data_IF_005023200132
#
_entry.id   IF_005023200132
#
_cell.length_a   1.000
_cell.length_b   1.000
_cell.length_c   1.000
_cell.angle_alpha   90.00
_cell.angle_beta   90.00
_cell.angle_gamma   90.00
#
_symmetry.space_group_name_H-M   'P 1'
#
loop_
_entity.id
_entity.type
_entity.pdbx_description
1 polymer ?
#
# COMPACT_ATOMS: atom_id res chain seq x y z
N UNK A 1 -2.75 1.21 -14.95
CA UNK A 1 -2.49 0.85 -12.91
C UNK A 1 -1.45 0.02 -12.54
N UNK A 2 -0.79 -0.88 -12.96
CA UNK A 2 0.47 -1.22 -12.25
C UNK A 2 1.67 -0.55 -12.89
N UNK A 3 1.50 -0.15 -14.10
CA UNK A 3 2.76 1.05 -14.13
C UNK A 3 2.79 1.90 -13.23
N UNK A 4 1.70 2.67 -13.19
CA UNK A 4 1.18 3.99 -12.17
C UNK A 4 2.18 3.27 -10.75
N UNK A 5 1.48 1.95 -10.12
CA UNK A 5 1.42 1.84 -9.01
C UNK A 5 3.35 1.70 -9.04
N UNK A 6 4.03 0.93 -9.73
CA UNK A 6 5.13 0.47 -9.89
C UNK A 6 6.09 1.85 -9.66
N UNK A 7 6.11 3.15 -10.66
CA UNK A 7 6.45 4.29 -11.25
C UNK A 7 6.43 5.11 -9.81
N UNK A 8 5.46 5.07 -9.03
CA UNK A 8 5.14 6.29 -8.13
C UNK A 8 5.49 5.59 -7.27
N UNK A 9 5.63 4.44 -6.74
CA UNK A 9 6.58 4.20 -5.55
C UNK A 9 7.96 3.94 -6.08
N UNK A 10 8.50 3.89 -6.86
CA UNK A 10 9.86 3.58 -7.14
C UNK A 10 10.27 4.74 -7.23
N UNK A 11 9.96 5.97 -7.68
CA UNK A 11 10.50 7.56 -7.74
C UNK A 11 10.41 8.13 -6.32
N UNK A 12 9.06 7.60 -5.47
CA UNK A 12 9.18 8.81 -4.66
C UNK A 12 9.25 7.54 -3.37
N UNK A 13 10.35 6.83 -3.41
CA UNK A 13 10.39 6.58 -2.13
C UNK A 13 11.47 7.47 -1.59
N UNK A 14 10.96 8.00 -0.28
CA UNK A 14 11.44 9.58 0.58
C UNK A 14 11.81 8.90 1.54
N UNK A 15 12.79 9.01 1.76
CA UNK A 15 13.31 8.44 2.80
C UNK A 15 12.20 9.53 3.94
N UNK A 16 12.58 8.06 5.37
CA UNK A 16 11.57 8.79 6.66
C UNK A 16 11.66 10.51 6.90
N UNK A 17 13.00 10.59 6.33
CA UNK A 17 13.20 12.41 6.96
C UNK A 17 12.84 13.07 5.89
N UNK A 18 12.95 12.87 4.51
CA UNK A 18 12.65 13.51 3.48
C UNK A 18 10.71 13.99 3.70
N UNK A 19 10.27 12.68 4.19
CA UNK A 19 8.75 12.66 4.00
C UNK A 19 8.23 13.86 5.49
N UNK A 20 9.02 13.39 6.58
CA UNK A 20 8.38 13.97 7.82
C UNK A 20 9.19 15.96 7.20
N UNK A 21 10.13 15.80 6.59
CA UNK A 21 10.11 17.39 6.12
C UNK A 21 9.12 18.16 5.06
N UNK A 22 8.43 17.20 4.48
CA UNK A 22 7.33 17.67 3.63
C UNK A 22 6.09 17.71 4.89
N UNK A 23 6.17 17.27 5.87
CA UNK A 23 4.92 17.60 7.04
C UNK A 23 5.43 18.44 7.61
N UNK A 24 6.33 19.54 7.02
CA UNK A 24 6.22 20.52 8.71
C UNK A 24 5.46 21.58 8.78
N UNK A 25 4.39 21.97 7.92
CA UNK A 25 3.30 22.48 8.04
C UNK A 25 2.54 22.09 8.56
N UNK A 26 1.22 21.30 8.02
CA UNK A 26 0.45 20.88 8.58
C UNK A 26 0.01 19.61 7.83
N UNK A 27 0.07 18.68 8.19
CA UNK A 27 0.21 16.71 7.58
C UNK A 27 -1.01 16.61 7.75
N UNK A 28 -1.46 16.37 6.68
CA UNK A 28 -3.05 15.55 6.26
C UNK A 28 -3.21 14.57 6.92
N UNK A 29 -4.49 14.01 7.18
CA UNK A 29 -4.56 12.16 8.14
C UNK A 29 -4.05 11.44 7.25
N UNK A 30 -4.01 11.69 5.87
CA UNK A 30 -3.80 10.85 5.15
C UNK A 30 -1.71 10.68 5.37
N UNK A 31 -1.15 11.75 4.87
CA UNK A 31 -0.20 11.81 5.53
C UNK A 31 0.25 11.22 6.71
N UNK A 32 -0.37 11.54 7.44
CA UNK A 32 0.19 11.19 8.92
C UNK A 32 0.06 9.28 8.92
N UNK A 33 -1.07 8.60 8.18
CA UNK A 33 -0.68 7.78 7.70
C UNK A 33 -0.13 6.64 7.05
N UNK A 34 0.50 7.24 6.00
CA UNK A 34 1.69 7.36 5.56
C UNK A 34 2.98 7.58 6.21
N UNK A 35 2.99 8.04 7.11
CA UNK A 35 4.43 8.05 7.95
C UNK A 35 4.32 6.87 8.73
N UNK A 36 3.21 6.62 9.39
CA UNK A 36 2.80 5.62 9.98
C UNK A 36 3.33 4.18 8.87
N UNK A 37 3.08 4.19 8.14
CA UNK A 37 3.42 2.71 7.28
C UNK A 37 5.24 2.53 6.90
N UNK A 38 5.40 3.84 7.03
CA UNK A 38 6.63 3.73 6.63
C UNK A 38 7.87 3.66 7.70
N UNK A 39 6.88 4.25 8.97
CA UNK A 39 7.98 3.50 10.23
C UNK A 39 7.60 2.01 10.60
N UNK A 40 6.99 1.82 10.12
CA UNK A 40 6.30 0.34 10.50
C UNK A 40 7.29 -0.64 9.42
N UNK A 41 7.41 -0.35 8.29
CA UNK A 41 8.16 -0.92 7.06
C UNK A 41 9.85 -0.66 7.83
N UNK A 42 10.40 -0.15 8.11
CA UNK A 42 11.62 0.69 8.77
C UNK A 42 11.95 -0.08 9.63
N UNK A 43 10.58 -0.70 10.76
CA UNK A 43 11.33 -0.83 12.10
C UNK A 43 11.00 -2.81 11.38
N UNK A 44 9.93 -3.57 10.85
CA UNK A 44 9.88 -4.82 10.62
C UNK A 44 10.29 -4.91 9.27
N UNK A 45 10.70 -4.59 8.29
CA UNK A 45 11.18 -4.95 7.25
C UNK A 45 12.31 -5.55 7.27
N UNK A 46 12.65 -6.61 6.14
CA UNK A 46 13.97 -7.26 6.32
C UNK A 46 14.95 -6.26 5.43
N UNK A 47 16.41 -6.20 6.16
CA UNK A 47 17.18 -5.13 5.38
C UNK A 47 17.17 -4.96 4.09
N UNK A 48 17.26 -6.57 3.29
CA UNK A 48 17.40 -6.85 1.63
C UNK A 48 15.85 -6.64 1.37
N UNK A 49 15.06 -6.45 1.62
CA UNK A 49 13.64 -6.29 1.11
C UNK A 49 13.34 -4.83 1.27
N UNK A 50 13.79 -4.27 2.74
CA UNK A 50 13.35 -3.02 2.73
C UNK A 50 12.92 -1.63 1.78
N UNK A 51 14.11 -1.65 1.31
CA UNK A 51 13.53 -0.56 0.07
C UNK A 51 13.12 -0.82 -1.46
N UNK A 52 13.01 -1.92 -1.29
CA UNK A 52 12.22 -2.72 -2.22
C UNK A 52 10.70 -2.53 -2.02
N UNK A 53 10.26 -2.72 -1.38
CA UNK A 53 8.67 -2.55 -0.98
C UNK A 53 7.76 -2.02 -1.50
N UNK A 54 6.91 -2.10 -1.99
CA UNK A 54 5.80 -1.44 -2.86
C UNK A 54 4.56 -1.01 -2.31
N UNK A 55 3.97 0.09 -2.11
CA UNK A 55 2.81 0.68 -1.85
C UNK A 55 2.05 0.57 -2.66
N UNK A 56 0.39 0.11 -2.03
CA UNK A 56 -0.94 0.44 -2.85
C UNK A 56 -0.82 1.66 -3.36
N UNK A 57 -1.16 2.98 -4.04
CA UNK A 57 -0.86 4.22 -4.56
C UNK A 57 -2.67 4.81 -3.94
N UNK A 58 -2.98 5.26 -3.30
CA UNK A 58 -4.25 5.79 -2.76
C UNK A 58 -4.81 4.32 -1.57
N UNK A 59 -4.29 3.64 -1.09
CA UNK A 59 -4.56 2.88 -0.47
C UNK A 59 -4.24 2.37 0.91
N UNK A 60 -3.48 3.36 1.75
CA UNK A 60 -3.13 3.31 2.65
C UNK A 60 -3.64 3.00 3.80
N UNK A 61 -5.26 3.37 4.04
CA UNK A 61 -5.84 3.01 4.70
C UNK A 61 -6.74 1.93 4.45
N UNK A 62 -6.12 0.97 3.87
CA UNK A 62 -6.27 -0.98 3.61
C UNK A 62 -4.85 -1.38 3.73
N UNK A 63 -4.06 -0.64 4.34
CA UNK A 63 -2.91 -1.72 4.93
C UNK A 63 -2.93 -2.17 5.80
N UNK A 64 -2.50 -3.64 6.44
CA UNK A 64 -2.42 -4.33 7.00
C UNK A 64 -1.21 -4.78 7.77
N UNK A 65 -0.12 -4.76 6.74
CA UNK A 65 1.31 -5.47 7.31
C UNK A 65 2.21 -5.87 6.10
N UNK A 66 2.76 -6.67 6.51
CA UNK A 66 4.15 -7.11 5.79
C UNK A 66 3.78 -8.88 5.68
N UNK A 67 4.32 -9.54 4.73
CA UNK A 67 4.32 -10.82 4.58
C UNK A 67 5.97 -11.31 3.61
N UNK A 68 5.86 -12.39 4.18
CA UNK A 68 7.00 -12.96 2.80
C UNK A 68 5.64 -13.74 2.14
N UNK A 69 6.21 -13.42 0.52
CA UNK A 69 5.82 -14.24 -0.29
C UNK A 69 6.57 -15.37 -0.56
N UNK A 70 5.76 -16.53 -0.68
CA UNK A 70 6.15 -17.64 -1.05
C UNK A 70 7.45 -18.46 -0.17
N UNK A 71 6.87 -18.01 1.14
CA UNK A 71 7.57 -18.45 2.35
C UNK A 71 8.54 -17.55 2.90
N UNK A 72 9.76 -18.29 3.79
CA UNK A 72 10.64 -17.55 4.44
C UNK A 72 11.54 -16.79 3.92
N UNK A 73 12.18 -17.42 2.58
CA UNK A 73 13.16 -16.96 1.73
C UNK A 73 12.43 -15.91 0.73
N UNK A 74 11.39 -15.87 0.72
CA UNK A 74 10.52 -15.03 -0.51
C UNK A 74 10.60 -13.56 -0.14
N UNK A 75 10.42 -13.12 -1.37
CA UNK A 75 10.29 -11.52 -1.25
C UNK A 75 9.32 -10.88 0.05
N UNK A 76 9.88 -9.79 0.82
CA UNK A 76 8.52 -9.43 1.88
C UNK A 76 7.88 -8.08 1.00
N UNK A 77 6.62 -8.22 0.96
CA UNK A 77 5.66 -7.31 0.45
C UNK A 77 4.76 -6.96 1.19
N UNK A 78 3.74 -5.70 0.86
CA UNK A 78 3.02 -5.06 1.66
C UNK A 78 1.85 -6.14 1.59
N UNK A 79 0.98 -6.63 2.56
CA UNK A 79 -0.01 -6.52 2.46
C UNK A 79 -1.52 -5.37 2.72
N UNK A 80 -2.52 -5.79 1.90
CA UNK A 80 -3.60 -4.82 2.13
C UNK A 80 -5.12 -6.17 2.20
N UNK A 81 -6.06 -5.37 3.13
CA UNK A 81 -7.41 -6.14 2.79
C UNK A 81 -8.13 -5.79 1.71
N UNK A 82 -8.92 -6.14 1.06
CA UNK A 82 -10.02 -6.41 0.00
C UNK A 82 -11.02 -5.43 0.55
N UNK A 83 -11.49 -6.16 1.29
CA UNK A 83 -12.32 -5.15 2.07
C UNK A 83 -12.47 -3.78 1.96
N UNK A 84 -11.31 -3.59 2.85
CA UNK A 84 -10.86 -2.17 3.07
C UNK A 84 -10.31 -1.36 1.90
N UNK A 85 -9.73 -1.87 0.98
CA UNK A 85 -9.55 -1.60 -0.20
C UNK A 85 -11.08 -0.86 -1.07
N UNK A 86 -11.82 -1.83 -1.28
CA UNK A 86 -13.16 -1.30 -1.84
C UNK A 86 -13.75 -0.18 -0.93
N UNK A 87 -13.80 -0.05 0.26
CA UNK A 87 -14.37 0.83 1.18
C UNK A 87 -13.86 2.23 0.84
N UNK A 88 -11.93 2.16 0.99
CA UNK A 88 -11.33 3.27 0.81
C UNK A 88 -11.98 3.44 -0.50
N UNK A 89 -11.98 3.09 -2.07
CA UNK A 89 -12.14 3.47 -2.69
C UNK A 89 -13.90 4.08 -2.76
N UNK A 90 -14.93 3.68 -2.30
CA UNK A 90 -15.81 3.92 -2.47
C UNK A 90 -15.75 5.38 -1.67
N UNK A 91 -15.53 5.41 -0.41
CA UNK A 91 -15.28 6.85 -0.09
C UNK A 91 -14.66 8.00 -0.24
N UNK A 92 -13.36 7.64 -1.25
CA UNK A 92 -12.45 8.48 -1.77
C UNK A 92 -13.19 9.39 -2.88
N UNK A 93 -13.96 8.48 -3.87
CA UNK A 93 -14.57 8.39 -5.39
C UNK A 93 -16.41 8.85 -4.92
N UNK A 94 -16.87 8.62 -4.24
CA UNK A 94 -18.32 8.73 -3.85
C UNK A 94 -19.11 7.69 -4.88
N UNK A 95 -18.32 6.65 -4.80
CA UNK A 95 -19.37 5.82 -5.87
C UNK A 95 -19.64 4.92 -4.92
N UNK A 96 -20.41 3.96 -5.37
CA UNK A 96 -21.52 2.54 -4.89
C UNK A 96 -20.28 1.60 -4.66
N UNK A 97 -21.02 0.86 -3.68
CA UNK A 97 -20.02 -0.60 -3.55
C UNK A 97 -19.78 -1.13 -4.65
N UNK A 98 -20.38 -1.37 -5.36
CA UNK A 98 -20.01 -2.33 -6.99
C UNK A 98 -19.34 -1.61 -8.18
N UNK A 99 -19.36 -0.60 -8.09
CA UNK A 99 -18.73 0.31 -8.86
C UNK A 99 -17.20 0.11 -7.90
N UNK A 100 -16.66 0.28 -7.05
CA UNK A 100 -15.56 0.40 -6.04
C UNK A 100 -15.19 -1.09 -6.32
N UNK A 101 -15.67 -1.93 -6.24
CA UNK A 101 -15.48 -3.57 -6.22
C UNK A 101 -15.02 -3.91 -7.82
N UNK A 102 -16.01 -3.23 -8.45
CA UNK A 102 -15.44 -3.38 -9.77
C UNK A 102 -13.74 -3.04 -10.31
N UNK A 103 -13.87 -1.67 -10.22
CA UNK A 103 -12.51 -1.19 -9.81
C UNK A 103 -11.73 -1.44 -9.43
N UNK A 104 -11.30 -2.02 -8.30
CA UNK A 104 -10.81 -2.95 -7.80
C UNK A 104 -10.15 -3.83 -8.06
N UNK A 105 -11.25 -5.01 -8.43
CA UNK A 105 -10.74 -6.24 -9.17
C UNK A 105 -10.18 -5.76 -10.81
N UNK A 106 -10.60 -4.90 -11.22
CA UNK A 106 -10.24 -4.70 -13.02
C UNK A 106 -8.98 -4.04 -12.79
N UNK A 107 -8.53 -2.90 -11.65
CA UNK A 107 -7.29 -2.14 -11.92
C UNK A 107 -6.43 -1.87 -10.82
N UNK A 108 -6.75 -2.93 -9.64
CA UNK A 108 -5.53 -3.17 -8.45
C UNK A 108 -5.30 -4.56 -8.20
N UNK A 109 -6.46 -5.34 -7.96
CA UNK A 109 -6.11 -6.48 -7.36
C UNK A 109 -4.86 -7.54 -8.29
N UNK A 110 -5.21 -7.65 -9.28
CA UNK A 110 -4.68 -8.85 -10.13
C UNK A 110 -3.38 -7.88 -10.83
N UNK A 111 -2.72 -6.70 -10.62
CA UNK A 111 -1.74 -6.10 -11.11
C UNK A 111 -0.49 -6.83 -10.78
N UNK A 112 0.14 -6.94 -11.54
CA UNK A 112 1.41 -7.64 -11.67
C UNK A 112 2.98 -6.70 -11.75
N UNK A 113 3.69 -5.99 -10.86
CA UNK A 113 4.65 -4.97 -11.02
C UNK A 113 5.84 -5.85 -10.59
N UNK A 114 5.88 -6.98 -10.95
CA UNK A 114 6.82 -7.29 -10.00
C UNK A 114 7.18 -8.16 -8.71
N UNK A 115 8.52 -8.48 -8.27
CA UNK A 115 8.40 -9.52 -6.82
C UNK A 115 7.88 -8.79 -5.97
N UNK A 116 8.10 -7.42 -5.87
CA UNK A 116 7.42 -6.59 -4.57
C UNK A 116 5.87 -6.67 -4.67
N UNK A 117 5.13 -7.09 -5.74
CA UNK A 117 3.53 -6.67 -5.77
C UNK A 117 3.15 -7.04 -4.58
N UNK A 118 2.36 -5.98 -4.29
CA UNK A 118 1.38 -6.25 -2.89
C UNK A 118 0.80 -7.60 -3.04
N UNK A 119 0.25 -7.86 -1.46
CA UNK A 119 -0.42 -8.84 -1.82
C UNK A 119 -1.71 -8.20 -0.99
N UNK A 120 -3.32 -8.70 -1.99
CA UNK A 120 -4.49 -8.50 -0.98
C UNK A 120 -5.47 -9.73 -0.48
N UNK A 121 -5.49 -9.43 0.62
CA UNK A 121 -6.28 -10.72 1.11
C UNK A 121 -8.09 -10.44 1.92
N UNK A 122 -8.24 -11.62 2.02
CA UNK A 122 -9.76 -11.61 2.47
C UNK A 122 -9.77 -11.28 3.73
N UNK A 123 -10.59 -10.37 4.32
CA UNK A 123 -10.23 -10.38 5.35
C UNK A 123 -11.55 -10.19 6.33
N UNK A 124 -11.26 -10.98 7.35
CA UNK A 124 -12.69 -11.21 8.46
C UNK A 124 -12.99 -9.97 8.42
N UNK A 125 -14.65 -9.94 8.32
CA UNK A 125 -15.71 -8.71 8.75
C UNK A 125 -16.12 -9.14 10.45
N UNK A 126 -16.04 -7.74 10.42
CA UNK A 126 -16.06 -7.59 12.03
C UNK A 126 -17.96 -7.31 12.08
#
# INVERSE_FOLDING_TARGET
MKQRVKKKLSKKKLSKNEFIRMLEKKPTKEQLKRLKILDFIDIYADDEHKDNILLADGLDEAFLGLAHRDGEHGKQVAVYGIYSCIYTLQLKNKWKWEEAEEYFHHNTRWTYVGEYTPMFIEEMMR
#
